data_IF_475653114119
#
_entry.id   IF_475653114119
#
_cell.length_a   1.000
_cell.length_b   1.000
_cell.length_c   1.000
_cell.angle_alpha   90.00
_cell.angle_beta   90.00
_cell.angle_gamma   90.00
#
_symmetry.space_group_name_H-M   'P 1'
#
loop_
_entity.id
_entity.type
_entity.pdbx_description
1 polymer ?
#
# COMPACT_ATOMS: atom_id res chain seq x y z
N UNK A 1 -24.68 -8.54 -5.47
CA UNK A 1 -23.62 -9.03 -6.69
C UNK A 1 -22.72 -8.78 -6.65
N UNK A 2 -21.50 -8.78 -6.13
CA UNK A 2 -20.42 -8.68 -6.29
C UNK A 2 -20.29 -8.68 -8.01
N UNK A 3 -20.14 -8.17 -8.77
CA UNK A 3 -19.21 -7.99 -10.35
C UNK A 3 -17.91 -8.84 -10.36
N UNK A 4 -18.07 -9.84 -11.15
CA UNK A 4 -16.53 -10.16 -11.63
C UNK A 4 -15.41 -9.21 -11.97
N UNK A 5 -15.89 -8.31 -12.20
CA UNK A 5 -15.00 -7.36 -12.48
C UNK A 5 -14.55 -6.27 -11.22
N UNK A 6 -15.21 -6.06 -10.44
CA UNK A 6 -15.53 -5.72 -8.98
C UNK A 6 -14.37 -6.26 -8.51
N UNK A 7 -14.84 -7.70 -8.39
CA UNK A 7 -13.98 -8.95 -7.46
C UNK A 7 -12.46 -9.13 -8.00
N UNK A 8 -12.28 -9.04 -9.39
CA UNK A 8 -10.95 -9.30 -10.08
C UNK A 8 -9.94 -8.03 -9.65
N UNK A 9 -10.80 -6.86 -10.05
CA UNK A 9 -10.52 -5.80 -9.46
C UNK A 9 -9.87 -5.37 -8.02
N UNK A 10 -10.36 -5.65 -7.39
CA UNK A 10 -10.17 -6.01 -6.04
C UNK A 10 -9.09 -6.56 -5.39
N UNK A 11 -8.71 -8.06 -6.44
CA UNK A 11 -8.18 -9.14 -5.93
C UNK A 11 -6.72 -8.35 -6.38
N UNK A 12 -7.04 -7.85 -7.51
CA UNK A 12 -5.37 -7.08 -8.28
C UNK A 12 -5.04 -5.68 -7.44
N UNK A 13 -5.96 -4.79 -6.79
CA UNK A 13 -5.78 -4.05 -6.12
C UNK A 13 -5.15 -4.55 -4.75
N UNK A 14 -5.23 -5.78 -4.31
CA UNK A 14 -4.48 -6.58 -3.26
C UNK A 14 -3.42 -6.95 -3.90
N UNK A 15 -3.06 -7.09 -4.97
CA UNK A 15 -1.52 -7.45 -5.57
C UNK A 15 -1.68 -8.93 -5.82
N UNK A 16 -2.84 -9.16 -5.90
CA UNK A 16 -3.32 -10.81 -7.27
C UNK A 16 -2.81 -10.96 -8.44
N UNK A 17 -2.22 -11.55 -9.17
CA UNK A 17 -2.34 -11.43 -10.61
C UNK A 17 -3.42 -11.36 -11.18
N UNK A 18 -3.59 -10.52 -11.93
CA UNK A 18 -4.32 -10.22 -13.02
C UNK A 18 -4.96 -11.28 -13.32
N UNK A 19 -4.62 -12.41 -14.03
CA UNK A 19 -4.86 -13.88 -14.59
C UNK A 19 -5.56 -14.25 -13.40
N UNK A 20 -4.47 -14.49 -12.17
CA UNK A 20 -4.90 -15.12 -11.17
C UNK A 20 -6.24 -15.20 -10.37
N UNK A 21 -6.40 -13.47 -10.40
CA UNK A 21 -7.50 -12.46 -9.90
C UNK A 21 -9.19 -12.81 -10.37
N UNK A 22 -9.33 -12.83 -12.25
CA UNK A 22 -9.93 -13.06 -13.07
C UNK A 22 -10.22 -14.51 -13.04
N UNK A 23 -9.54 -15.55 -12.69
CA UNK A 23 -9.88 -16.96 -12.70
C UNK A 23 -10.83 -17.43 -11.22
N UNK A 24 -9.99 -16.55 -9.88
CA UNK A 24 -10.64 -17.10 -9.07
C UNK A 24 -12.02 -16.11 -8.98
N UNK A 25 -12.08 -15.10 -9.69
CA UNK A 25 -13.57 -14.28 -9.46
C UNK A 25 -14.48 -14.88 -10.41
N UNK A 26 -14.04 -16.06 -11.77
CA UNK A 26 -14.93 -16.27 -12.22
C UNK A 26 -15.26 -17.82 -11.92
N UNK A 27 -14.25 -18.74 -11.18
CA UNK A 27 -14.85 -19.67 -10.64
C UNK A 27 -15.53 -19.58 -9.57
N UNK A 28 -15.48 -18.78 -8.60
CA UNK A 28 -16.00 -18.58 -6.91
C UNK A 28 -17.54 -18.38 -7.92
N UNK A 29 -18.07 -17.54 -8.63
CA UNK A 29 -18.70 -16.88 -9.53
C UNK A 29 -19.65 -17.92 -10.39
N UNK A 30 -19.05 -19.00 -11.08
CA UNK A 30 -19.62 -20.07 -11.43
C UNK A 30 -20.49 -20.81 -10.79
N UNK A 31 -19.87 -21.48 -9.34
CA UNK A 31 -20.16 -22.38 -8.15
C UNK A 31 -20.78 -21.55 -7.07
N UNK A 32 -21.30 -20.49 -7.07
CA UNK A 32 -21.39 -20.11 -6.47
C UNK A 32 -22.54 -18.60 -6.64
N UNK A 33 -23.18 -19.09 -7.80
CA UNK A 33 -23.94 -17.79 -8.27
C UNK A 33 -24.61 -16.78 -7.72
N UNK A 34 -25.29 -17.34 -6.75
CA UNK A 34 -26.05 -16.77 -5.84
C UNK A 34 -26.24 -16.47 -4.16
N UNK A 35 -25.08 -16.70 -4.01
CA UNK A 35 -24.51 -16.60 -3.08
C UNK A 35 -24.33 -14.95 -2.44
N UNK A 36 -24.29 -14.88 -1.03
CA UNK A 36 -24.28 -13.45 -0.23
C UNK A 36 -23.11 -13.07 -0.38
N UNK A 37 -22.82 -11.69 -0.50
CA UNK A 37 -21.52 -11.23 -0.50
C UNK A 37 -20.35 -11.50 0.61
N UNK A 38 -20.80 -11.95 1.94
CA UNK A 38 -19.74 -12.71 2.88
C UNK A 38 -19.37 -13.92 2.54
N UNK A 39 -20.76 -14.67 2.20
CA UNK A 39 -20.04 -16.18 1.48
C UNK A 39 -19.22 -16.43 0.54
N UNK A 40 -19.09 -15.23 -0.95
CA UNK A 40 -18.84 -15.05 -2.09
C UNK A 40 -17.27 -14.67 -1.68
N UNK A 41 -16.98 -13.71 -0.67
CA UNK A 41 -15.40 -13.66 -0.28
C UNK A 41 -14.82 -14.49 0.22
N UNK A 42 -15.53 -15.38 1.12
CA UNK A 42 -15.16 -17.04 2.00
C UNK A 42 -14.87 -17.69 0.77
N UNK A 43 -15.94 -18.42 0.06
CA UNK A 43 -15.63 -18.69 -1.22
C UNK A 43 -14.23 -18.22 -2.04
N UNK A 44 -14.16 -17.30 -2.27
CA UNK A 44 -13.23 -16.24 -3.32
C UNK A 44 -11.85 -16.72 -2.71
N UNK A 45 -11.94 -16.91 -1.10
CA UNK A 45 -10.64 -16.74 -0.43
C UNK A 45 -9.98 -17.97 -0.86
N UNK A 46 -10.58 -18.94 -0.27
CA UNK A 46 -10.72 -20.52 0.01
C UNK A 46 -10.19 -20.39 -1.74
N UNK A 47 -11.25 -20.39 -2.95
CA UNK A 47 -10.57 -20.36 -4.29
C UNK A 47 -9.32 -19.70 -4.76
N UNK A 48 -8.96 -18.96 -4.10
CA UNK A 48 -7.44 -18.44 -4.16
C UNK A 48 -6.46 -19.12 -3.90
N UNK A 49 -6.61 -19.30 -2.62
CA UNK A 49 -5.64 -20.82 -1.91
C UNK A 49 -5.82 -21.94 -2.43
N UNK A 50 -6.63 -22.37 -3.06
CA UNK A 50 -6.80 -23.72 -3.91
C UNK A 50 -6.24 -23.73 -5.32
N UNK A 51 -5.89 -22.40 -6.09
CA UNK A 51 -5.61 -22.05 -7.03
C UNK A 51 -4.40 -21.51 -7.44
N UNK A 52 -4.18 -21.19 -6.21
CA UNK A 52 -2.40 -20.69 -5.36
C UNK A 52 -2.05 -22.14 -5.44
N UNK A 53 -2.17 -23.04 -4.71
CA UNK A 53 -1.77 -24.31 -4.36
C UNK A 53 -1.97 -25.27 -6.22
N UNK A 54 -2.40 -25.17 -6.75
CA UNK A 54 -2.63 -26.00 -7.74
C UNK A 54 -1.75 -25.60 -8.81
N UNK A 55 -0.85 -24.28 -8.84
CA UNK A 55 -0.15 -23.60 -9.71
C UNK A 55 1.02 -25.00 -10.32
N UNK A 56 1.36 -25.66 -11.10
CA UNK A 56 2.59 -26.48 -11.21
C UNK A 56 4.27 -26.20 -11.29
N UNK A 57 4.02 -26.41 -10.13
CA UNK A 57 5.96 -25.90 -9.74
C UNK A 57 6.51 -26.35 -11.08
N UNK A 58 6.99 -26.19 -12.06
CA UNK A 58 7.78 -26.51 -13.20
C UNK A 58 9.29 -27.02 -12.49
N UNK A 59 9.33 -27.68 -12.17
CA UNK A 59 11.05 -28.16 -12.18
C UNK A 59 11.68 -28.40 -10.76
N UNK A 60 12.00 -29.06 -10.12
CA UNK A 60 12.59 -29.47 -8.89
C UNK A 60 13.75 -29.55 -9.58
N UNK A 61 14.53 -28.71 -10.04
CA UNK A 61 16.11 -28.63 -10.22
C UNK A 61 16.74 -28.01 -8.48
N UNK A 62 17.47 -28.65 -8.27
CA UNK A 62 17.84 -27.94 -6.75
C UNK A 62 18.79 -26.67 -7.17
N UNK A 63 18.49 -25.32 -7.38
CA UNK A 63 18.85 -24.23 -7.29
C UNK A 63 18.86 -24.08 -5.83
N UNK A 64 20.46 -23.52 -5.48
CA UNK A 64 20.13 -23.16 -4.00
C UNK A 64 19.86 -21.20 -3.98
N UNK A 65 18.35 -21.27 -4.38
CA UNK A 65 17.68 -19.81 -4.30
C UNK A 65 18.68 -19.18 -2.78
N UNK A 66 19.37 -17.91 -2.70
CA UNK A 66 19.21 -17.04 -1.81
C UNK A 66 18.39 -16.48 -1.14
N UNK A 67 18.37 -16.89 0.32
CA UNK A 67 17.68 -16.23 0.96
C UNK A 67 17.08 -15.03 0.74
N UNK A 68 15.82 -14.82 0.72
CA UNK A 68 15.63 -13.45 -0.15
C UNK A 68 15.55 -12.21 0.94
N UNK A 69 16.86 -11.69 0.35
CA UNK A 69 17.98 -10.76 1.58
C UNK A 69 16.71 -9.95 2.15
N UNK A 70 16.17 -10.40 3.30
CA UNK A 70 15.70 -9.60 4.33
C UNK A 70 16.35 -8.15 4.94
N UNK A 71 15.03 -7.15 3.47
CA UNK A 71 15.77 -5.89 3.05
C UNK A 71 15.50 -5.09 4.15
N UNK A 72 16.85 -4.33 4.63
CA UNK A 72 17.26 -3.72 5.46
C UNK A 72 15.77 -2.57 5.97
N UNK A 73 15.09 -2.62 7.34
CA UNK A 73 13.76 -1.81 7.31
C UNK A 73 14.32 -0.65 6.87
N UNK A 74 13.32 -0.33 5.83
CA UNK A 74 13.19 0.66 4.65
C UNK A 74 13.82 2.26 5.54
N UNK A 75 14.17 2.86 5.35
CA UNK A 75 14.20 4.22 6.11
C UNK A 75 13.44 5.61 5.45
N UNK A 76 13.05 6.24 6.23
CA UNK A 76 11.93 7.27 6.01
C UNK A 76 12.75 8.29 4.86
N UNK A 77 12.23 8.90 3.96
CA UNK A 77 12.59 9.96 2.89
C UNK A 77 12.95 10.94 3.45
N UNK A 78 12.27 11.02 4.98
CA UNK A 78 12.69 12.86 5.51
C UNK A 78 14.05 12.26 6.47
N UNK A 79 14.54 10.75 6.52
CA UNK A 79 15.93 10.59 7.16
C UNK A 79 17.09 10.55 6.21
N UNK A 80 16.70 10.10 4.70
CA UNK A 80 17.27 10.48 3.64
C UNK A 80 17.85 11.92 3.22
N UNK A 81 17.12 13.11 3.62
CA UNK A 81 16.80 14.37 2.80
C UNK A 81 16.59 15.21 4.10
N UNK A 82 17.08 14.45 5.19
CA UNK A 82 17.29 15.16 6.64
C UNK A 82 18.33 15.57 7.53
N UNK A 83 18.83 16.35 6.54
CA UNK A 83 20.25 17.09 7.25
C UNK A 83 20.05 18.54 7.01
N UNK A 84 19.16 19.32 6.26
CA UNK A 84 18.84 21.13 5.74
C UNK A 84 17.72 21.40 6.96
N UNK A 85 17.53 20.87 7.58
CA UNK A 85 16.21 21.45 8.48
C UNK A 85 16.82 21.27 10.55
N UNK A 86 17.45 21.75 10.66
CA UNK A 86 17.72 21.80 11.79
C UNK A 86 19.57 22.38 11.64
N UNK A 87 19.14 23.78 11.62
CA UNK A 87 20.41 24.45 11.61
C UNK A 87 20.65 24.96 13.33
N UNK A 88 21.07 24.18 13.99
CA UNK A 88 21.92 24.60 15.16
C UNK A 88 23.67 24.23 15.32
N UNK A 89 24.25 25.66 15.23
CA UNK A 89 25.49 25.21 14.59
C UNK A 89 26.31 24.43 15.86
N UNK A 90 27.11 23.59 15.29
CA UNK A 90 28.30 23.51 16.29
C UNK A 90 29.19 22.26 15.37
N UNK A 91 30.84 23.47 15.34
CA UNK A 91 31.61 22.86 14.32
C UNK A 91 32.28 21.26 15.21
N UNK A 92 33.11 20.69 14.13
CA UNK A 92 33.84 19.55 14.56
C UNK A 92 33.65 18.34 13.05
N UNK A 93 34.65 18.18 12.70
CA UNK A 93 35.20 17.91 11.13
C UNK A 93 34.86 16.20 11.48
N UNK A 94 33.48 15.71 10.85
CA UNK A 94 33.62 14.11 10.36
C UNK A 94 32.78 14.41 8.96
N UNK A 95 33.56 13.32 7.83
CA UNK A 95 33.07 13.13 6.85
C UNK A 95 31.46 13.01 6.53
N UNK A 96 30.96 14.00 6.16
CA UNK A 96 30.05 13.47 5.53
C UNK A 96 29.98 13.27 3.92
N UNK A 97 29.22 12.12 4.06
CA UNK A 97 28.93 11.91 2.79
C UNK A 97 27.78 12.20 2.40
N UNK A 98 28.38 13.35 1.16
CA UNK A 98 27.23 14.23 0.56
C UNK A 98 25.93 13.52 0.26
N UNK A 99 24.79 12.99 0.90
CA UNK A 99 23.41 12.42 0.52
C UNK A 99 23.59 13.40 -1.19
N UNK A 100 23.12 12.72 -2.29
CA UNK A 100 23.37 13.18 -3.63
C UNK A 100 21.72 13.45 -3.38
N UNK A 101 21.33 14.54 -3.27
CA UNK A 101 19.47 15.09 -3.46
C UNK A 101 19.57 14.33 -4.81
N UNK A 102 18.52 12.81 -5.56
CA UNK A 102 18.06 12.25 -6.34
C UNK A 102 17.06 13.60 -6.60
N UNK A 103 17.34 14.37 -7.86
CA UNK A 103 16.03 14.99 -8.28
C UNK A 103 15.45 13.93 -9.57
N UNK A 104 14.03 14.27 -9.58
CA UNK A 104 13.24 13.95 -10.26
C UNK A 104 13.41 13.93 -11.97
N UNK A 105 13.21 12.91 -13.24
CA UNK A 105 13.62 13.33 -14.46
C UNK A 105 13.09 14.41 -15.37
N UNK A 106 12.37 15.15 -14.57
CA UNK A 106 11.56 16.15 -15.28
C UNK A 106 11.23 17.26 -14.13
N UNK A 107 10.16 18.43 -14.71
CA UNK A 107 10.64 19.95 -13.86
C UNK A 107 8.92 20.52 -13.98
N UNK A 108 8.12 19.83 -14.61
CA UNK A 108 6.63 20.45 -14.88
C UNK A 108 5.94 18.80 -15.66
N UNK A 109 4.61 19.18 -15.84
CA UNK A 109 3.85 17.90 -16.19
C UNK A 109 3.92 17.50 -17.35
N UNK A 110 4.12 18.58 -18.47
CA UNK A 110 4.79 18.46 -19.87
C UNK A 110 6.09 17.45 -20.11
N UNK A 111 7.07 17.63 -19.46
CA UNK A 111 8.49 17.15 -19.29
C UNK A 111 7.91 15.34 -19.27
N UNK A 112 6.90 15.12 -17.24
CA UNK A 112 6.32 14.40 -16.98
C UNK A 112 6.15 13.21 -18.13
N UNK A 113 5.05 13.65 -18.56
CA UNK A 113 3.90 13.09 -19.88
C UNK A 113 5.11 12.85 -20.66
N UNK A 114 6.13 13.31 -21.12
CA UNK A 114 6.75 12.73 -22.25
C UNK A 114 7.73 11.65 -21.93
N UNK A 115 8.27 12.21 -20.34
CA UNK A 115 9.10 10.97 -19.60
C UNK A 115 7.92 9.51 -19.52
N UNK A 116 6.99 9.76 -19.61
CA UNK A 116 6.29 8.66 -18.64
C UNK A 116 5.80 7.43 -20.15
N UNK A 117 6.18 8.36 -21.32
CA UNK A 117 5.28 7.64 -22.46
C UNK A 117 6.61 7.37 -23.03
N UNK A 118 7.33 7.99 -23.03
CA UNK A 118 9.22 7.34 -23.30
C UNK A 118 9.40 6.35 -22.90
N UNK A 119 9.25 5.52 -21.29
CA UNK A 119 9.10 4.11 -20.79
C UNK A 119 9.17 3.33 -21.42
N UNK A 120 9.67 1.79 -21.24
CA UNK A 120 9.39 0.71 -21.70
C UNK A 120 7.99 -0.07 -20.82
N UNK A 121 7.97 -1.23 -21.60
CA UNK A 121 6.64 -2.35 -20.92
C UNK A 121 7.21 -3.93 -20.90
N UNK A 122 8.49 -3.67 -20.29
CA UNK A 122 8.94 -5.21 -20.25
C UNK A 122 9.22 -5.03 -18.65
N UNK A 123 8.56 -6.00 -18.25
CA UNK A 123 9.07 -6.57 -16.58
C UNK A 123 9.94 -7.77 -16.18
N UNK A 124 10.55 -8.02 -15.42
CA UNK A 124 11.01 -9.35 -14.63
C UNK A 124 9.64 -10.22 -14.55
N UNK A 125 10.41 -11.83 -14.73
CA UNK A 125 9.58 -12.90 -14.94
C UNK A 125 9.04 -12.95 -13.50
N UNK A 126 9.99 -12.40 -12.57
CA UNK A 126 9.10 -12.60 -10.71
C UNK A 126 8.80 -11.38 -10.59
N UNK A 127 8.19 -10.41 -10.88
CA UNK A 127 7.94 -8.47 -10.68
C UNK A 127 6.60 -8.77 -9.83
N UNK A 128 7.15 -8.35 -8.50
CA UNK A 128 6.50 -8.01 -7.81
C UNK A 128 6.05 -6.51 -7.88
N UNK A 129 4.69 -6.37 -7.15
CA UNK A 129 4.55 -4.54 -7.40
C UNK A 129 4.55 -4.08 -5.97
N UNK A 130 5.71 -3.06 -5.75
CA UNK A 130 6.16 -1.86 -4.80
C UNK A 130 5.17 -1.56 -4.13
N UNK A 131 5.22 -1.52 -2.76
CA UNK A 131 4.49 -0.27 -2.12
C UNK A 131 3.97 1.02 -2.64
N UNK A 132 4.68 1.37 -3.37
CA UNK A 132 5.04 2.90 -3.44
C UNK A 132 4.00 2.58 -4.78
N UNK A 133 4.07 1.37 -5.35
CA UNK A 133 2.99 2.14 -6.68
C UNK A 133 1.61 1.57 -5.94
N UNK A 134 1.27 0.32 -5.56
CA UNK A 134 -0.10 0.23 -4.77
C UNK A 134 -0.59 0.97 -4.34
N UNK A 135 0.26 2.17 -3.48
CA UNK A 135 -0.14 3.12 -2.78
C UNK A 135 -0.68 4.23 -2.87
N UNK A 136 0.11 4.62 -4.37
CA UNK A 136 -0.28 5.85 -5.18
C UNK A 136 -1.29 5.26 -6.24
N UNK A 137 -1.42 4.20 -6.23
CA UNK A 137 -2.46 3.74 -7.28
C UNK A 137 -2.04 4.27 -9.01
N UNK A 138 -0.61 3.88 -9.40
CA UNK A 138 -0.27 4.43 -10.12
C UNK A 138 -0.52 2.75 -11.05
N UNK A 139 -1.19 3.34 -12.19
CA UNK A 139 -0.94 1.97 -12.98
C UNK A 139 0.20 1.78 -13.62
N UNK A 140 0.83 0.74 -13.99
CA UNK A 140 1.87 0.60 -14.80
C UNK A 140 2.01 0.75 -16.13
N UNK A 141 0.46 0.90 -16.77
CA UNK A 141 0.66 1.08 -17.86
C UNK A 141 0.54 3.03 -18.49
N UNK A 142 -0.04 3.09 -17.81
CA UNK A 142 -0.21 5.13 -17.36
C UNK A 142 -1.81 5.47 -17.98
N UNK A 143 -1.72 6.51 -17.77
CA UNK A 143 -3.26 6.73 -18.28
C UNK A 143 -3.45 8.15 -17.71
N UNK A 144 -3.89 9.18 -18.44
CA UNK A 144 -4.76 10.74 -18.66
C UNK A 144 -5.51 10.95 -17.34
N UNK A 145 -6.19 10.30 -16.72
CA UNK A 145 -6.72 10.39 -15.52
C UNK A 145 -6.23 10.89 -14.15
N UNK A 146 -5.19 10.22 -14.60
CA UNK A 146 -4.16 10.11 -12.77
C UNK A 146 -3.02 10.74 -13.38
N UNK A 147 -2.73 11.58 -14.37
CA UNK A 147 -1.20 11.89 -14.93
C UNK A 147 -0.73 13.18 -13.76
N UNK A 148 -1.53 14.28 -13.18
CA UNK A 148 -1.14 15.02 -12.27
C UNK A 148 -1.33 14.16 -10.73
N UNK A 149 -1.65 13.26 -10.20
CA UNK A 149 -1.66 12.66 -8.98
C UNK A 149 -0.21 11.69 -9.18
N UNK A 150 0.04 11.13 -10.28
CA UNK A 150 1.54 10.52 -10.25
C UNK A 150 2.54 11.57 -10.35
N UNK A 151 2.78 12.72 -11.46
CA UNK A 151 3.70 14.33 -11.69
C UNK A 151 3.86 14.50 -9.89
N UNK A 152 3.14 14.44 -9.52
CA UNK A 152 3.04 14.89 -8.18
C UNK A 152 3.79 14.38 -6.95
N UNK A 153 3.05 12.76 -7.55
CA UNK A 153 3.92 11.67 -6.33
C UNK A 153 5.80 11.81 -6.94
N UNK A 154 6.04 11.69 -7.71
CA UNK A 154 7.24 11.40 -8.60
C UNK A 154 7.79 12.88 -8.55
N UNK A 155 7.11 13.70 -8.23
CA UNK A 155 8.15 14.96 -7.55
C UNK A 155 8.64 15.31 -6.69
N UNK A 156 7.70 15.15 -5.62
CA UNK A 156 7.78 14.71 -3.98
C UNK A 156 9.11 13.65 -4.05
N UNK A 157 8.87 12.54 -4.77
CA UNK A 157 9.63 10.87 -4.38
C UNK A 157 10.70 10.66 -5.47
N UNK A 158 11.49 11.26 -5.65
CA UNK A 158 12.28 11.16 -7.35
C UNK A 158 12.72 9.93 -7.24
N UNK A 159 13.35 9.27 -6.15
CA UNK A 159 13.88 7.74 -6.15
C UNK A 159 13.08 6.71 -6.32
N UNK A 160 11.49 7.18 -6.32
CA UNK A 160 10.69 6.37 -6.87
C UNK A 160 10.24 6.40 -8.22
N UNK A 161 10.75 7.82 -9.13
CA UNK A 161 10.36 7.93 -10.46
C UNK A 161 11.57 6.77 -10.59
N UNK A 162 13.05 6.92 -10.53
CA UNK A 162 14.16 6.39 -10.69
C UNK A 162 13.98 4.86 -10.99
N UNK A 163 13.05 4.33 -9.52
CA UNK A 163 12.60 2.96 -9.63
C UNK A 163 11.86 2.38 -10.37
N UNK A 164 10.69 3.02 -10.35
CA UNK A 164 9.73 3.20 -11.69
C UNK A 164 10.23 2.88 -12.93
N UNK A 165 11.01 3.47 -13.30
CA UNK A 165 11.66 3.56 -14.70
C UNK A 165 12.25 2.08 -14.87
N UNK A 166 12.84 1.84 -13.92
CA UNK A 166 13.81 0.79 -13.71
C UNK A 166 13.13 -0.70 -13.84
N UNK A 167 11.97 -0.77 -13.09
CA UNK A 167 11.27 -1.46 -13.43
C UNK A 167 10.56 -1.98 -14.56
N UNK A 168 9.90 -1.02 -15.40
CA UNK A 168 9.92 -0.84 -17.09
C UNK A 168 10.51 -1.36 -18.07
N UNK A 169 12.07 -1.59 -17.58
CA UNK A 169 13.12 -1.76 -18.05
C UNK A 169 13.30 -3.51 -18.20
N UNK A 170 12.67 -4.08 -17.36
CA UNK A 170 12.82 -5.29 -16.42
C UNK A 170 13.55 -5.52 -15.71
N UNK A 171 14.11 -4.65 -14.73
CA UNK A 171 14.65 -4.92 -12.87
C UNK A 171 13.63 -4.84 -12.17
N UNK A 172 14.02 -5.45 -11.60
CA UNK A 172 12.81 -5.63 -9.67
C UNK A 172 13.08 -4.45 -9.60
N UNK A 173 12.53 -4.19 -8.14
CA UNK A 173 12.44 -3.19 -7.38
C UNK A 173 13.13 -3.34 -6.55
N UNK A 174 13.81 -1.70 -6.50
CA UNK A 174 14.40 -1.72 -4.87
C UNK A 174 14.45 -1.38 -3.17
N UNK A 175 13.11 -1.07 -3.62
CA UNK A 175 11.83 -0.89 -2.83
C UNK A 175 10.55 -2.12 -1.89
N UNK A 176 10.26 -1.98 -1.14
CA UNK A 176 9.38 -3.06 -0.55
C UNK A 176 8.38 -3.48 -1.13
N UNK A 177 8.26 -4.92 -1.22
CA UNK A 177 6.98 -5.60 -2.24
C UNK A 177 5.91 -6.16 -1.32
N UNK A 178 6.07 -6.17 -0.35
CA UNK A 178 5.19 -7.37 0.95
C UNK A 178 4.36 -6.51 1.75
N UNK A 179 3.93 -5.34 1.25
CA UNK A 179 2.94 -4.10 2.19
C UNK A 179 3.64 -4.36 3.37
N UNK A 180 4.77 -4.56 3.80
CA UNK A 180 5.54 -3.97 5.20
C UNK A 180 5.10 -2.48 5.29
N UNK A 181 5.17 -1.53 4.46
CA UNK A 181 5.01 0.23 4.57
C UNK A 181 4.02 0.39 4.66
N UNK A 182 2.66 -0.15 4.24
CA UNK A 182 1.30 0.16 3.83
C UNK A 182 0.52 0.20 5.68
N UNK A 183 1.39 -0.17 6.34
CA UNK A 183 0.68 -0.41 7.26
C UNK A 183 0.67 1.29 8.15
N UNK A 184 -1.20 1.14 8.91
CA UNK A 184 -1.56 2.62 9.29
C UNK A 184 -1.38 2.25 10.95
N UNK A 185 -2.08 0.88 11.29
CA UNK A 185 -2.44 0.68 12.93
C UNK A 185 -0.63 0.54 13.42
N UNK A 186 -0.89 0.90 14.57
CA UNK A 186 0.58 1.07 15.48
C UNK A 186 0.74 -0.21 16.78
N UNK A 187 1.14 -1.28 16.08
CA UNK A 187 1.78 -2.21 17.01
C UNK A 187 2.21 -2.21 18.29
N UNK A 188 3.23 -1.18 18.73
CA UNK A 188 3.06 -0.49 19.88
C UNK A 188 1.92 0.08 20.90
N UNK A 189 0.90 -0.04 20.26
CA UNK A 189 -0.12 0.65 21.13
C UNK A 189 -1.32 -0.81 21.19
N UNK A 190 -0.88 -1.85 21.05
CA UNK A 190 -1.80 -3.56 20.48
C UNK A 190 -0.72 -4.01 21.74
N UNK A 191 -1.62 -5.22 22.18
CA UNK A 191 -0.59 -6.41 23.11
C UNK A 191 0.50 -7.02 22.82
N UNK A 192 1.41 -7.32 23.24
CA UNK A 192 2.81 -7.97 22.83
C UNK A 192 1.94 -9.10 22.23
N UNK A 193 1.24 -10.17 21.98
CA UNK A 193 0.96 -11.33 21.46
C UNK A 193 -0.18 -10.61 20.65
N UNK A 194 -0.49 -9.86 20.50
CA UNK A 194 -1.59 -9.13 18.97
C UNK A 194 -0.57 -8.61 17.91
N UNK A 195 0.58 -7.89 18.72
CA UNK A 195 1.74 -7.11 17.87
C UNK A 195 2.54 -8.43 17.01
N UNK A 196 2.95 -9.67 17.85
CA UNK A 196 3.57 -10.74 17.85
C UNK A 196 2.72 -11.23 16.32
N UNK A 197 1.53 -11.80 16.85
CA UNK A 197 0.25 -12.17 15.68
C UNK A 197 0.82 -11.18 14.35
N UNK A 198 0.57 -10.55 14.44
CA UNK A 198 0.20 -9.51 12.72
C UNK A 198 2.14 -9.19 12.44
N UNK A 199 2.74 -9.30 13.42
CA UNK A 199 4.27 -9.16 12.75
C UNK A 199 4.53 -10.62 11.77
N UNK A 200 3.72 -11.57 12.37
CA UNK A 200 4.34 -12.76 11.37
C UNK A 200 3.03 -12.75 10.36
N UNK A 201 2.34 -12.01 10.13
CA UNK A 201 1.05 -12.25 9.53
C UNK A 201 0.50 -10.98 8.50
N UNK A 202 1.37 -10.13 8.18
CA UNK A 202 1.33 -8.57 7.81
C UNK A 202 -0.40 -8.32 6.80
N UNK A 203 -0.19 -9.55 5.74
CA UNK A 203 -1.31 -9.39 5.11
C UNK A 203 -3.04 -9.59 5.82
N UNK A 204 -2.82 -10.17 7.18
CA UNK A 204 -4.08 -10.20 7.88
C UNK A 204 -3.90 -8.87 8.86
N UNK A 205 -3.23 -8.27 8.91
CA UNK A 205 -3.42 -6.07 9.15
C UNK A 205 -3.96 -5.38 8.01
N UNK A 206 -3.31 -5.44 6.76
CA UNK A 206 -3.53 -4.91 6.29
C UNK A 206 -5.30 -5.17 5.42
N UNK A 207 -5.61 -6.51 5.48
CA UNK A 207 -6.71 -7.20 5.89
C UNK A 207 -7.72 -6.39 6.76
N UNK A 208 -7.34 -6.54 7.80
CA UNK A 208 -7.70 -5.62 8.87
C UNK A 208 -7.88 -4.14 8.73
N UNK A 209 -7.15 -3.41 8.45
CA UNK A 209 -7.03 -1.73 7.53
C UNK A 209 -7.76 -2.20 6.60
N UNK A 210 -7.76 -2.49 5.54
CA UNK A 210 -8.65 -2.60 4.22
C UNK A 210 -10.24 -2.42 4.53
N UNK A 211 -10.33 -3.58 5.75
CA UNK A 211 -12.08 -3.75 5.54
C UNK A 211 -12.26 -2.62 6.78
N UNK A 212 -11.29 -1.53 6.95
CA UNK A 212 -11.91 -0.59 7.92
C UNK A 212 -12.29 -1.33 9.39
N UNK A 213 -11.48 -2.10 9.69
CA UNK A 213 -11.76 -3.07 11.23
C UNK A 213 -10.13 -2.97 12.19
N UNK A 214 -10.77 -2.52 13.10
CA UNK A 214 -9.41 -2.51 14.68
C UNK A 214 -9.09 -3.99 14.65
N UNK A 215 -7.93 -3.81 14.36
CA UNK A 215 -6.77 -5.12 14.30
C UNK A 215 -7.25 -6.13 15.35
N UNK A 216 -6.77 -5.34 16.37
CA UNK A 216 -7.26 -5.99 17.76
C UNK A 216 -8.72 -7.10 17.81
N UNK A 217 -9.49 -5.85 17.87
CA UNK A 217 -11.04 -7.08 17.53
C UNK A 217 -11.51 -7.55 16.55
N UNK A 218 -10.53 -7.27 15.62
CA UNK A 218 -10.57 -8.61 14.49
C UNK A 218 -10.01 -9.74 14.50
N UNK A 219 -8.55 -9.52 14.95
CA UNK A 219 -8.12 -10.96 15.84
C UNK A 219 -9.03 -11.36 17.08
N UNK A 220 -9.64 -10.82 17.93
CA UNK A 220 -10.31 -11.62 18.66
C UNK A 220 -11.36 -12.34 18.26
N UNK A 221 -11.96 -11.42 16.94
CA UNK A 221 -13.15 -12.59 16.80
C UNK A 221 -12.94 -13.69 16.05
N UNK A 222 -12.21 -13.63 15.43
CA UNK A 222 -11.21 -14.76 14.93
C UNK A 222 -10.74 -15.65 15.94
N UNK A 223 -10.49 -15.82 16.78
CA UNK A 223 -9.95 -16.20 17.54
C UNK A 223 -11.17 -17.01 18.58
N UNK A 224 -12.63 -16.12 18.40
CA UNK A 224 -14.03 -16.37 19.46
C UNK A 224 -13.32 -16.00 20.39
N UNK A 225 -12.84 -14.95 21.07
CA UNK A 225 -12.57 -14.53 21.88
C UNK A 225 -13.30 -13.32 22.71
N UNK A 226 -13.59 -12.81 21.25
CA UNK A 226 -14.75 -12.04 21.43
C UNK A 226 -16.03 -12.57 20.64
N UNK A 227 -17.44 -11.62 20.91
CA UNK A 227 -18.29 -12.03 19.85
C UNK A 227 -19.15 -10.64 20.11
N UNK A 228 -19.21 -9.93 18.33
CA UNK A 228 -20.31 -8.56 18.79
C UNK A 228 -21.91 -8.51 19.54
N UNK A 229 -22.39 -7.73 20.28
CA UNK A 229 -23.33 -8.05 20.37
C UNK A 229 -25.13 -8.81 20.03
N UNK A 230 -25.81 -9.18 20.28
CA UNK A 230 -26.93 -9.64 19.81
C UNK A 230 -27.50 -8.96 19.15
N UNK A 231 -28.16 -9.50 17.87
CA UNK A 231 -28.59 -8.72 16.88
C UNK A 231 -28.22 -7.72 16.36
N UNK A 232 -26.53 -7.23 16.32
CA UNK A 232 -25.64 -6.31 15.78
C UNK A 232 -24.97 -7.04 14.40
N UNK A 233 -24.76 -6.51 13.28
CA UNK A 233 -23.92 -6.73 12.37
C UNK A 233 -22.46 -6.70 12.46
N UNK A 234 -21.61 -8.43 12.49
CA UNK A 234 -20.49 -8.23 13.18
C UNK A 234 -19.76 -7.69 12.43
N UNK A 235 -19.47 -6.58 11.21
CA UNK A 235 -18.84 -6.77 10.29
C UNK A 235 -18.80 -4.84 10.97
N UNK A 236 -20.06 -4.58 10.45
CA UNK A 236 -20.56 -2.71 11.08
C UNK A 236 -20.04 -2.75 12.74
N UNK A 237 -19.87 -3.53 13.60
CA UNK A 237 -19.75 -3.27 14.79
C UNK A 237 -18.05 -3.31 14.80
N UNK A 238 -16.98 -4.07 13.91
CA UNK A 238 -15.83 -3.85 13.98
C UNK A 238 -15.56 -2.64 13.18
N UNK A 239 -16.61 -2.24 12.65
CA UNK A 239 -15.79 -0.64 11.84
C UNK A 239 -16.30 0.23 12.37
N UNK A 240 -17.14 0.27 13.40
CA UNK A 240 -18.09 1.05 14.53
C UNK A 240 -17.33 1.33 15.47
N UNK A 241 -15.73 0.54 16.18
CA UNK A 241 -15.91 0.15 17.54
C UNK A 241 -13.82 -0.05 17.25
N UNK A 242 -13.32 0.25 18.25
CA UNK A 242 -11.97 0.30 18.47
C UNK A 242 -11.37 -0.68 20.00
N UNK A 243 -10.47 -1.25 19.92
CA UNK A 243 -10.06 -1.61 21.36
C UNK A 243 -9.15 -0.25 22.08
N UNK A 244 -9.28 -0.77 23.15
CA UNK A 244 -8.31 -0.03 24.16
C UNK A 244 -8.32 -0.62 25.57
N UNK A 245 -7.30 -0.05 26.38
CA UNK A 245 -7.02 -0.88 27.11
C UNK A 245 -7.86 -0.96 28.44
N UNK A 246 -8.66 -0.02 27.92
CA UNK A 246 -9.94 0.31 29.26
C UNK A 246 -11.23 -0.63 28.73
N UNK A 247 -11.24 -0.93 27.95
CA UNK A 247 -12.25 -2.04 26.76
C UNK A 247 -12.05 -1.37 25.11
N UNK A 248 -13.52 -1.62 25.18
CA UNK A 248 -14.03 -1.35 23.90
C UNK A 248 -14.92 -0.29 23.47
N UNK A 249 -14.74 0.36 22.74
CA UNK A 249 -15.29 2.16 22.51
C UNK A 249 -15.90 2.20 21.13
N UNK A 250 -17.06 3.09 21.45
CA UNK A 250 -17.49 3.77 19.63
C UNK A 250 -16.31 4.48 19.00
N UNK A 251 -15.90 4.21 17.55
CA UNK A 251 -15.47 4.70 16.67
C UNK A 251 -15.34 4.49 15.38
N UNK A 252 -15.47 5.68 14.31
CA UNK A 252 -15.90 5.44 13.17
C UNK A 252 -14.93 4.89 12.44
N UNK A 253 -14.09 3.43 12.45
CA UNK A 253 -12.90 3.31 11.87
C UNK A 253 -12.41 3.69 10.27
N UNK A 254 -13.22 3.76 9.88
CA UNK A 254 -13.44 4.44 7.83
C UNK A 254 -12.62 5.81 8.08
N UNK A 255 -13.05 6.71 8.68
CA UNK A 255 -12.80 7.76 9.07
C UNK A 255 -11.28 7.82 9.55
N UNK A 256 -11.53 7.42 10.84
CA UNK A 256 -9.78 7.29 11.26
C UNK A 256 -8.82 6.75 10.22
N UNK A 257 -9.10 5.52 9.50
CA UNK A 257 -7.81 5.07 8.25
C UNK A 257 -8.07 5.72 7.38
N UNK A 258 -9.40 6.31 6.63
CA UNK A 258 -8.72 7.58 6.26
C UNK A 258 -7.73 8.34 5.81
N UNK A 259 -7.67 8.76 7.25
CA UNK A 259 -7.03 10.10 7.50
C UNK A 259 -5.55 9.17 8.33
N UNK A 260 -5.55 8.76 8.53
CA UNK A 260 -4.64 7.77 9.24
C UNK A 260 -2.88 7.68 8.20
N UNK A 261 -1.91 8.05 8.69
CA UNK A 261 -0.51 7.87 7.91
C UNK A 261 -0.33 6.67 7.85
N UNK A 262 0.72 6.53 6.42
CA UNK A 262 0.90 5.30 6.51
C UNK A 262 2.44 5.41 7.57
N UNK A 263 2.59 4.53 8.88
CA UNK A 263 3.67 4.32 9.84
C UNK A 263 4.51 3.06 9.34
N UNK A 264 4.20 2.02 8.68
CA UNK A 264 5.22 0.78 8.36
C UNK A 264 4.95 -0.39 9.48
N UNK A 265 4.95 -1.15 9.18
CA UNK A 265 4.88 -2.35 10.54
C UNK A 265 6.05 -2.35 11.60
N UNK A 266 6.89 -1.38 11.52
CA UNK A 266 7.93 -1.02 12.57
C UNK A 266 7.54 0.35 13.35
N UNK A 267 6.16 0.86 12.57
CA UNK A 267 5.96 2.16 13.47
C UNK A 267 6.81 3.37 13.14
N UNK A 268 7.60 3.36 12.16
CA UNK A 268 8.88 4.18 12.01
C UNK A 268 8.88 4.85 10.64
N UNK A 269 7.72 4.92 9.82
CA UNK A 269 7.37 5.21 8.51
C UNK A 269 7.03 5.95 7.96
N UNK A 270 6.26 6.65 9.50
CA UNK A 270 5.79 8.75 9.27
C UNK A 270 6.40 9.03 7.92
N UNK A 271 5.55 10.12 7.43
CA UNK A 271 5.90 10.77 6.23
C UNK A 271 6.76 9.86 4.86
N UNK A 272 6.85 8.51 4.57
CA UNK A 272 7.72 7.91 3.58
C UNK A 272 7.16 8.42 2.34
N UNK A 273 5.90 8.80 1.75
CA UNK A 273 5.68 9.13 0.83
C UNK A 273 5.07 10.09 0.46
N UNK A 274 5.31 11.35 1.39
CA UNK A 274 5.14 12.43 1.04
C UNK A 274 4.01 13.33 0.27
N UNK A 275 3.12 12.15 0.31
CA UNK A 275 1.29 12.17 -0.89
C UNK A 275 1.15 13.69 -0.85
N UNK A 276 0.79 13.54 -1.62
CA UNK A 276 -0.38 14.56 -2.55
C UNK A 276 -1.80 14.34 -2.04
N UNK A 277 -2.69 15.16 -1.38
CA UNK A 277 -4.02 14.86 -1.15
C UNK A 277 -5.01 15.84 -2.22
N UNK A 278 -6.10 15.26 -2.91
CA UNK A 278 -7.00 15.40 -3.35
C UNK A 278 -8.16 16.20 -3.00
N UNK A 279 -8.26 17.42 -2.59
CA UNK A 279 -9.44 17.89 -1.58
C UNK A 279 -10.58 18.25 -2.42
N UNK A 280 -11.56 17.52 -2.22
CA UNK A 280 -13.08 17.30 -3.29
C UNK A 280 -14.17 18.77 -2.80
N UNK A 281 -13.64 19.39 -2.00
CA UNK A 281 -14.30 20.76 -1.90
C UNK A 281 -13.38 21.88 -2.80
N UNK A 282 -12.55 22.17 -2.96
CA UNK A 282 -11.98 23.38 -3.59
C UNK A 282 -11.74 22.40 -5.34
N UNK A 283 -11.75 21.14 -5.21
CA UNK A 283 -10.90 20.33 -6.32
C UNK A 283 -9.51 20.58 -6.81
N UNK A 284 -8.78 20.88 -5.82
CA UNK A 284 -7.42 20.62 -5.93
C UNK A 284 -6.89 19.73 -5.18
N UNK A 285 -5.21 19.81 -5.76
CA UNK A 285 -4.20 18.92 -4.93
C UNK A 285 -3.70 20.20 -4.40
N UNK A 286 -3.75 19.32 -2.49
CA UNK A 286 -3.16 19.89 -1.33
C UNK A 286 -1.39 18.96 -1.15
N UNK A 287 -0.67 19.40 -1.47
CA UNK A 287 0.84 19.21 -1.34
C UNK A 287 1.09 18.97 0.03
N UNK A 288 1.88 18.14 0.31
CA UNK A 288 2.38 17.86 1.87
C UNK A 288 3.16 18.86 2.53
N UNK A 289 3.49 19.90 1.74
CA UNK A 289 4.10 21.20 2.34
C UNK A 289 2.68 22.06 2.58
N UNK A 290 1.15 21.80 1.96
CA UNK A 290 0.13 22.75 2.52
C UNK A 290 -0.20 23.45 1.41
N UNK A 291 0.68 23.41 0.76
CA UNK A 291 0.97 24.65 -1.23
C UNK A 291 -0.22 23.79 -1.99
N UNK A 292 -1.44 24.31 -2.41
CA UNK A 292 -2.20 24.04 -3.57
C UNK A 292 -2.01 23.99 -4.85
N UNK A 293 -2.39 23.16 -5.58
CA UNK A 293 -1.75 22.91 -7.14
C UNK A 293 -3.31 22.24 -7.78
N UNK A 294 -3.11 23.28 -8.88
CA UNK A 294 -4.03 23.09 -9.68
C UNK A 294 -3.75 21.55 -10.53
N UNK A 295 -5.25 20.90 -10.58
CA UNK A 295 -5.57 19.28 -11.15
C UNK A 295 -5.04 19.40 -12.33
N UNK A 296 -5.48 20.74 -13.30
CA UNK A 296 -5.16 20.43 -15.14
C UNK A 296 -3.66 20.38 -15.37
N UNK A 297 -3.03 21.54 -14.66
CA UNK A 297 -1.53 21.76 -15.00
C UNK A 297 -0.61 21.14 -13.83
N UNK A 298 -1.18 21.10 -12.81
CA UNK A 298 -0.40 20.80 -11.54
C UNK A 298 1.26 21.33 -11.46
N UNK A 299 0.41 23.12 -11.57
CA UNK A 299 1.35 24.12 -11.04
C UNK A 299 0.34 24.49 -9.93
N UNK A 300 1.77 25.12 -9.09
CA UNK A 300 1.50 25.68 -7.45
C UNK A 300 0.25 26.97 -8.06
N UNK A 301 -0.98 26.71 -6.93
CA UNK A 301 -1.86 28.01 -7.18
C UNK A 301 -1.56 29.23 -6.08
N UNK A 302 -1.73 30.60 -6.25
CA UNK A 302 -1.04 31.50 -6.25
C UNK A 302 -2.11 32.07 -4.42
#
# INVERSE_FOLDING_TARGET
MLDISQATNMLTSMGVSSTLAARAAERTAQSHANADPLTFLKELRATLEELSANTPVAGVNASTAPEAAASAPYKPTADRYGAAAASTATTGPTSASSAESVKAPFNNLEEFKQWEKGLDCTFAEDYETPDYVRLTSTVLNGGDDTVVGRYMFFKNNPEFAADYASIRSGQLSKFPTDGSTLVKSDLSKMSDETAAYYKKNPHLLLAAEGFNMDPTLAKMRMSGEISPPTGVDASEWLMSNTWTKDGVVAQNNRVAYASADFIGLDGKGADTYRLTRFDTATGNYVNYDGRVYDPLTGEAKA
#
